data_IF_825370816295
#
_entry.id   IF_825370816295
#
_cell.length_a   1.000
_cell.length_b   1.000
_cell.length_c   1.000
_cell.angle_alpha   90.00
_cell.angle_beta   90.00
_cell.angle_gamma   90.00
#
_symmetry.space_group_name_H-M   'P 1'
#
loop_
_entity.id
_entity.type
_entity.pdbx_description
1 polymer ?
#
# COMPACT_ATOMS: atom_id res chain seq x y z
N UNK A 1 5.93 -15.04 -19.50
CA UNK A 1 5.30 -13.98 -19.57
C UNK A 1 4.71 -13.42 -18.98
N UNK A 2 5.05 -11.59 -18.62
CA UNK A 2 4.34 -10.76 -17.89
C UNK A 2 3.20 -10.90 -16.89
N UNK A 3 3.98 -11.27 -15.53
CA UNK A 3 3.12 -11.40 -14.66
C UNK A 3 2.76 -9.61 -13.40
N UNK A 4 3.17 -8.81 -14.65
CA UNK A 4 2.83 -7.62 -14.26
C UNK A 4 1.46 -7.00 -14.75
N UNK A 5 1.05 -7.51 -15.59
CA UNK A 5 -0.18 -6.66 -16.43
C UNK A 5 -1.51 -6.03 -15.95
N UNK A 6 -1.98 -6.45 -14.38
CA UNK A 6 -2.74 -6.36 -13.96
C UNK A 6 -2.60 -6.04 -12.48
N UNK A 7 -1.91 -5.51 -12.14
CA UNK A 7 -1.05 -5.11 -10.97
C UNK A 7 -1.56 -3.52 -10.70
N UNK A 8 -2.64 -3.07 -10.28
CA UNK A 8 -2.97 -1.51 -10.48
C UNK A 8 -3.01 -0.85 -9.24
N UNK A 9 -2.55 -1.66 -8.02
CA UNK A 9 -1.69 -0.49 -7.10
C UNK A 9 -0.98 -1.51 -5.99
N UNK A 10 0.21 -0.34 -5.47
CA UNK A 10 1.05 -0.72 -5.16
C UNK A 10 1.20 0.44 -3.71
N UNK A 11 1.51 -0.82 -2.12
CA UNK A 11 1.75 0.75 -1.16
C UNK A 11 3.25 0.19 -0.42
N UNK A 12 3.72 1.00 -0.25
CA UNK A 12 5.11 0.86 0.85
C UNK A 12 4.95 1.06 1.96
N UNK A 13 4.27 0.25 2.69
CA UNK A 13 4.09 0.40 4.19
C UNK A 13 4.75 0.34 5.63
N UNK A 14 5.27 1.28 6.05
CA UNK A 14 5.92 1.08 7.38
C UNK A 14 5.21 0.57 8.22
N UNK A 15 5.62 -0.58 8.65
CA UNK A 15 5.48 -1.22 10.30
C UNK A 15 6.22 -1.37 11.23
N UNK A 16 5.83 -2.32 12.39
CA UNK A 16 6.75 -2.00 13.30
C UNK A 16 8.08 -2.77 13.18
N UNK A 17 7.71 -3.90 12.60
CA UNK A 17 9.37 -4.63 12.25
C UNK A 17 10.18 -3.93 10.85
N UNK A 18 9.25 -3.92 9.96
CA UNK A 18 10.01 -3.71 8.67
C UNK A 18 8.89 -2.36 7.77
N UNK A 19 9.34 -1.88 6.32
CA UNK A 19 8.42 -1.99 5.45
C UNK A 19 8.01 -2.48 4.74
N UNK A 20 7.10 -3.27 4.90
CA UNK A 20 6.07 -4.09 3.39
C UNK A 20 5.74 -3.49 1.98
N UNK A 21 5.88 -4.61 1.28
CA UNK A 21 5.81 -3.94 -0.06
C UNK A 21 4.12 -4.90 -0.33
N UNK A 22 3.05 -3.97 -0.11
CA UNK A 22 1.67 -4.65 -0.87
C UNK A 22 1.00 -4.24 -2.27
N UNK A 23 1.22 -5.54 -3.05
CA UNK A 23 0.56 -5.46 -4.58
C UNK A 23 -0.91 -5.91 -4.32
N UNK A 24 -2.05 -5.15 -5.29
CA UNK A 24 -2.79 -5.50 -5.88
C UNK A 24 -2.98 -5.57 -7.15
N UNK A 25 -3.36 -6.50 -7.47
CA UNK A 25 -3.75 -7.21 -9.18
C UNK A 25 -6.00 -7.07 -8.97
N UNK A 26 -6.15 -6.36 -9.97
CA UNK A 26 -7.76 -6.29 -10.19
C UNK A 26 -7.95 -6.49 -11.08
N UNK A 27 -8.43 -7.68 -11.63
CA UNK A 27 -9.04 -7.95 -13.22
C UNK A 27 -10.36 -7.24 -13.06
N UNK A 28 -10.75 -6.12 -14.05
CA UNK A 28 -11.51 -5.36 -14.21
C UNK A 28 -12.94 -6.01 -15.47
N UNK A 29 -12.38 -6.99 -15.55
CA UNK A 29 -13.78 -8.15 -16.64
C UNK A 29 -14.34 -9.34 -15.63
N UNK A 30 -13.15 -9.89 -15.17
CA UNK A 30 -13.22 -11.50 -14.13
C UNK A 30 -13.46 -10.51 -12.72
N UNK A 31 -13.31 -9.22 -12.72
CA UNK A 31 -13.75 -9.57 -11.07
C UNK A 31 -12.32 -9.84 -9.99
N UNK A 32 -11.45 -10.02 -11.21
CA UNK A 32 -10.05 -11.11 -9.91
C UNK A 32 -9.77 -10.23 -9.14
N UNK A 33 -8.77 -10.75 -7.89
CA UNK A 33 -8.24 -9.95 -6.84
C UNK A 33 -7.47 -10.72 -6.53
N UNK A 34 -5.97 -10.36 -6.39
CA UNK A 34 -5.09 -11.04 -5.50
C UNK A 34 -4.35 -9.95 -4.78
N UNK A 35 -3.76 -10.77 -3.63
CA UNK A 35 -2.79 -9.56 -2.98
C UNK A 35 -1.66 -10.36 -2.63
N UNK A 36 -0.49 -9.55 -2.72
CA UNK A 36 0.93 -10.00 -2.47
C UNK A 36 1.41 -9.05 -1.22
N UNK A 37 1.86 -9.75 -0.73
CA UNK A 37 2.53 -8.91 0.66
C UNK A 37 4.20 -9.47 0.56
N UNK A 38 4.99 -8.28 0.35
CA UNK A 38 6.44 -8.87 0.27
C UNK A 38 6.58 -9.74 -0.95
N UNK A 39 5.73 -10.08 -1.96
CA UNK A 39 6.68 -10.92 -3.50
C UNK A 39 5.94 -12.46 -3.11
N UNK A 40 4.98 -12.48 -1.37
CA UNK A 40 4.26 -13.84 -1.12
C UNK A 40 2.73 -13.49 -1.39
N UNK A 41 1.87 -14.02 -2.17
CA UNK A 41 0.56 -14.23 -2.37
C UNK A 41 -0.17 -14.68 -1.00
N UNK A 42 -0.96 -13.29 -0.54
CA UNK A 42 -1.59 -13.99 0.76
C UNK A 42 -3.20 -14.46 0.76
N UNK A 43 -4.02 -13.61 -0.58
CA UNK A 43 -5.03 -13.97 -1.24
C UNK A 43 -5.41 -14.27 -2.84
N UNK A 44 -6.03 -14.67 -3.08
CA UNK A 44 -6.09 -15.07 -4.70
C UNK A 44 -7.70 -15.10 -4.92
N UNK A 45 -8.63 -14.31 -5.21
CA UNK A 45 -9.77 -14.59 -6.15
C UNK A 45 -9.96 -14.71 -7.64
N UNK A 46 -10.09 -15.77 -8.05
CA UNK A 46 -9.94 -15.30 -9.66
C UNK A 46 -11.28 -15.08 -10.50
N UNK A 47 -12.62 -15.14 -9.92
CA UNK A 47 -13.61 -14.28 -10.17
C UNK A 47 -14.64 -13.93 -9.13
N UNK A 48 -15.13 -12.53 -9.23
CA UNK A 48 -16.19 -12.18 -8.73
C UNK A 48 -17.13 -11.14 -9.31
N UNK A 49 -18.18 -11.41 -9.28
CA UNK A 49 -19.56 -10.68 -9.63
C UNK A 49 -19.39 -9.34 -9.38
N UNK A 50 -19.08 -8.43 -8.06
CA UNK A 50 -18.92 -7.61 -8.04
C UNK A 50 -17.48 -7.01 -8.60
N UNK A 51 -16.86 -5.74 -9.30
CA UNK A 51 -16.21 -5.20 -9.66
C UNK A 51 -15.69 -4.50 -8.33
N UNK A 52 -16.43 -3.65 -7.55
CA UNK A 52 -16.03 -2.76 -6.65
C UNK A 52 -15.89 -3.32 -4.92
N UNK A 53 -15.79 -2.76 -4.13
CA UNK A 53 -16.19 -3.83 -2.80
C UNK A 53 -14.78 -3.85 -2.14
N UNK A 54 -14.55 -4.02 -0.78
CA UNK A 54 -13.87 -4.17 0.39
C UNK A 54 -13.42 -5.64 0.46
N UNK A 55 -11.81 -5.60 0.34
CA UNK A 55 -10.96 -7.26 0.72
C UNK A 55 -10.03 -6.84 2.30
N UNK A 56 -10.57 -7.85 3.11
CA UNK A 56 -9.67 -7.98 4.09
C UNK A 56 -8.54 -8.25 4.49
N UNK A 57 -7.72 -8.33 4.77
CA UNK A 57 -6.52 -9.48 5.39
C UNK A 57 -4.94 -8.62 6.51
N UNK A 58 -4.47 -9.54 6.31
CA UNK A 58 -3.36 -9.38 7.80
C UNK A 58 -2.34 -9.16 7.28
N UNK A 59 -1.45 -8.05 7.92
CA UNK A 59 0.13 -8.47 7.82
C UNK A 59 0.00 -8.66 9.27
N UNK A 60 0.65 -9.60 9.50
CA UNK A 60 0.54 -9.91 11.09
C UNK A 60 -0.11 -9.73 12.10
N UNK A 61 -0.27 -8.71 13.23
CA UNK A 61 -0.98 -8.09 14.30
C UNK A 61 -1.54 -7.03 13.42
N UNK A 62 -1.27 -6.21 12.20
CA UNK A 62 -2.26 -5.53 11.56
C UNK A 62 -3.26 -5.73 10.86
N UNK A 63 -4.86 -5.23 11.19
CA UNK A 63 -5.71 -5.90 10.15
C UNK A 63 -5.37 -4.52 9.05
N UNK A 64 -5.59 -4.83 7.91
CA UNK A 64 -5.69 -4.04 6.60
C UNK A 64 -6.96 -4.64 5.95
N UNK A 65 -7.23 -3.52 5.03
CA UNK A 65 -8.05 -3.75 4.33
C UNK A 65 -7.90 -2.64 2.72
N UNK A 66 -7.97 -3.49 1.70
CA UNK A 66 -7.94 -2.93 0.44
C UNK A 66 -9.72 -2.62 -0.04
N UNK A 67 -9.98 -1.43 -0.48
CA UNK A 67 -11.40 -1.23 -1.03
C UNK A 67 -11.00 -0.29 -2.53
N UNK A 68 -12.00 -0.94 -3.51
CA UNK A 68 -12.26 -1.05 -4.69
C UNK A 68 -13.40 0.30 -5.16
N UNK A 69 -12.94 1.27 -5.20
CA UNK A 69 -14.23 2.10 -5.60
C UNK A 69 -14.35 2.65 -7.19
N UNK A 70 -15.98 2.76 -7.54
CA UNK A 70 -15.55 3.37 -8.74
C UNK A 70 -15.76 4.77 -8.98
N UNK A 71 -14.14 5.15 -9.82
CA UNK A 71 -14.12 6.89 -9.79
C UNK A 71 -14.53 7.69 -11.21
N UNK A 72 -15.93 7.74 -11.48
CA UNK A 72 -16.73 7.77 -12.69
C UNK A 72 -16.79 7.16 -13.56
N UNK A 73 -17.22 6.35 -14.85
CA UNK A 73 -17.91 5.62 -15.58
C UNK A 73 -16.98 4.48 -16.28
N UNK A 74 -15.47 4.87 -16.06
CA UNK A 74 -14.55 3.85 -16.47
C UNK A 74 -13.16 3.36 -15.72
N UNK A 75 -13.46 4.45 -14.47
CA UNK A 75 -12.10 4.11 -14.15
C UNK A 75 -12.46 3.51 -12.10
N UNK A 76 -10.93 3.02 -11.80
CA UNK A 76 -11.01 2.68 -10.24
C UNK A 76 -10.38 3.39 -9.46
N UNK A 77 -10.46 3.39 -8.16
CA UNK A 77 -9.98 4.32 -7.18
C UNK A 77 -9.84 2.83 -6.20
N UNK A 78 -7.90 2.56 -5.79
CA UNK A 78 -7.87 1.65 -4.66
C UNK A 78 -7.15 2.37 -3.61
N UNK A 79 -8.06 2.52 -2.19
CA UNK A 79 -7.41 2.53 -1.32
C UNK A 79 -7.14 1.36 -0.19
N UNK A 80 -5.77 1.41 -0.01
CA UNK A 80 -5.25 1.01 1.38
C UNK A 80 -5.75 1.06 2.61
N UNK A 81 -6.64 0.61 3.70
CA UNK A 81 -5.90 0.58 5.05
C UNK A 81 -5.81 0.01 6.16
N UNK A 82 -4.89 0.62 6.70
CA UNK A 82 -4.04 -0.48 7.91
C UNK A 82 -5.07 0.20 9.51
N UNK A 83 -5.18 -0.59 10.49
CA UNK A 83 -5.93 -0.60 11.48
C UNK A 83 -7.12 0.25 11.13
N UNK A 84 -7.59 0.34 10.44
CA UNK A 84 -8.51 1.06 10.18
C UNK A 84 -8.34 2.88 9.32
N UNK A 85 -7.17 2.82 9.67
CA UNK A 85 -6.98 4.50 8.60
C UNK A 85 -6.72 4.18 7.07
N UNK A 86 -7.16 5.56 6.49
CA UNK A 86 -6.22 5.09 5.15
C UNK A 86 -4.54 4.84 5.38
N UNK A 87 -3.99 4.85 4.18
CA UNK A 87 -3.14 4.83 3.98
C UNK A 87 -2.31 6.39 4.03
N UNK A 88 -3.17 7.04 3.17
CA UNK A 88 -2.56 8.52 3.58
C UNK A 88 -2.17 9.09 4.50
N UNK A 89 -3.73 8.86 5.52
CA UNK A 89 -3.67 9.34 6.74
C UNK A 89 -2.55 8.55 7.69
N UNK A 90 -2.54 7.19 7.55
CA UNK A 90 -1.50 6.98 8.17
C UNK A 90 -0.06 7.26 7.80
N UNK A 91 0.13 7.78 6.69
CA UNK A 91 1.51 8.01 6.39
C UNK A 91 1.63 9.76 7.07
N UNK A 92 1.02 10.17 7.01
CA UNK A 92 0.87 11.96 7.47
C UNK A 92 1.29 11.66 9.04
N UNK A 93 0.43 10.92 9.68
CA UNK A 93 0.66 10.37 11.17
C UNK A 93 1.87 10.34 11.75
N UNK A 94 2.43 9.02 10.58
CA UNK A 94 4.03 8.85 10.75
C UNK A 94 4.75 9.90 10.15
N UNK A 95 4.73 10.68 9.68
CA UNK A 95 5.39 11.48 9.05
C UNK A 95 5.34 12.80 10.37
N UNK A 96 4.65 12.95 10.95
CA UNK A 96 4.37 13.86 12.00
C UNK A 96 4.93 13.38 13.23
N UNK A 97 4.89 12.00 13.30
CA UNK A 97 5.62 11.91 14.83
C UNK A 97 6.90 11.39 14.86
N UNK A 98 7.10 11.06 13.53
CA UNK A 98 8.50 10.81 13.60
C UNK A 98 9.51 12.10 12.62
N UNK A 99 8.43 13.31 12.81
CA UNK A 99 9.48 14.18 11.91
C UNK A 99 10.46 13.96 10.56
N UNK A 100 9.49 13.30 9.86
CA UNK A 100 10.23 12.67 8.45
C UNK A 100 9.31 12.89 7.28
N UNK A 101 9.85 13.18 6.15
CA UNK A 101 9.24 13.48 4.80
C UNK A 101 9.93 12.53 3.75
N UNK A 102 8.99 12.50 2.75
CA UNK A 102 9.92 11.61 1.74
C UNK A 102 9.84 13.15 0.90
N UNK A 103 11.30 13.20 -0.15
CA UNK A 103 11.53 14.22 -1.31
C UNK A 103 12.19 13.08 -2.34
N UNK A 104 12.46 13.58 -3.24
CA UNK A 104 12.78 12.73 -5.05
C UNK A 104 14.64 13.59 -4.60
N UNK A 105 15.49 12.73 -3.92
CA UNK A 105 17.25 13.31 -4.50
C UNK A 105 17.75 12.33 -5.18
N UNK A 106 18.18 13.07 -6.43
CA UNK A 106 19.10 12.52 -7.51
C UNK A 106 17.68 11.31 -8.56
N UNK A 107 16.21 11.61 -8.50
CA UNK A 107 15.19 10.69 -9.11
C UNK A 107 14.99 9.63 -8.32
N UNK A 108 15.38 9.60 -7.13
CA UNK A 108 15.21 8.32 -6.28
C UNK A 108 14.27 8.72 -5.29
N UNK A 109 13.04 7.99 -5.01
CA UNK A 109 12.31 8.06 -3.71
C UNK A 109 12.90 8.52 -2.36
N UNK A 110 13.47 9.00 -1.79
CA UNK A 110 14.10 8.95 -0.36
C UNK A 110 13.51 9.48 0.63
N UNK A 111 13.26 8.44 1.76
CA UNK A 111 12.75 8.99 3.17
C UNK A 111 13.31 10.07 4.17
N UNK A 112 13.23 11.13 4.35
CA UNK A 112 14.03 12.02 5.68
C UNK A 112 13.57 11.63 7.03
N UNK A 113 14.38 11.41 7.82
CA UNK A 113 13.95 10.80 9.06
C UNK A 113 14.60 11.70 10.21
N UNK A 114 14.21 12.28 11.07
CA UNK A 114 14.65 13.44 12.41
C UNK A 114 14.47 12.57 13.60
N UNK A 115 15.72 12.17 14.22
CA UNK A 115 15.81 11.81 15.03
C UNK A 115 15.99 12.43 16.94
N UNK A 116 15.21 12.13 17.88
CA UNK A 116 15.72 13.20 18.77
C UNK A 116 16.68 12.93 19.43
N UNK A 117 17.71 12.91 19.18
CA UNK A 117 19.09 13.36 20.05
C UNK A 117 20.36 13.37 18.78
N UNK A 118 20.55 14.84 18.28
CA UNK A 118 21.94 15.19 17.60
C UNK A 118 20.74 14.65 16.26
N UNK A 119 21.28 15.95 15.32
CA UNK A 119 20.48 16.01 14.07
C UNK A 119 21.28 14.58 12.94
N UNK A 120 20.64 13.70 13.25
CA UNK A 120 20.89 12.29 12.24
C UNK A 120 20.24 12.19 11.36
N UNK A 121 20.77 12.64 10.05
CA UNK A 121 19.41 12.15 8.85
C UNK A 121 19.64 10.55 8.62
N UNK A 122 18.88 10.21 8.73
CA UNK A 122 18.36 8.35 8.42
C UNK A 122 18.49 8.78 6.83
N UNK A 123 18.57 8.15 5.44
CA UNK A 123 18.52 8.01 4.46
C UNK A 123 18.02 6.37 3.93
N UNK A 124 16.92 6.28 3.70
CA UNK A 124 16.45 4.87 3.61
C UNK A 124 16.47 4.52 2.11
N UNK A 125 16.85 3.76 1.11
CA UNK A 125 17.12 3.75 0.05
C UNK A 125 15.43 2.35 -0.37
#
# INVERSE_FOLDING_TARGET
>A
MSEAQDIVAVWSVPLQDRVHKIEFEHGTTSGKRVIRVDGEEILRKDWMFKLVGKVLFTIGKFKCAISVEALGTFAYEYTLEVNGKTYEKFREELSRKLQSWTTVLDGEDTRICLGPAKFSLFIFF
#
